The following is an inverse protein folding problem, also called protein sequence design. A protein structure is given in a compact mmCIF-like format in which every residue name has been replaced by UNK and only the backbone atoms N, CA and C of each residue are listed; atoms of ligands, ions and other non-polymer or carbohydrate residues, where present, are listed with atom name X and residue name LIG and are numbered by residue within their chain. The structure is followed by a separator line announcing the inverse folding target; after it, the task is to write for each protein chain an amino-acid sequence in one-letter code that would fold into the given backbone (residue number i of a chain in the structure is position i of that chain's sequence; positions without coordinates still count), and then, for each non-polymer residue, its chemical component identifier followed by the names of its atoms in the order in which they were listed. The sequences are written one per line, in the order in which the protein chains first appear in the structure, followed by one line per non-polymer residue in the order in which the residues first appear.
data_IF_040892244783
#
_entry.id   IF_040892244783
#
_cell.length_a   1.000
_cell.length_b   1.000
_cell.length_c   1.000
_cell.angle_alpha   90.00
_cell.angle_beta   90.00
_cell.angle_gamma   90.00
#
_symmetry.space_group_name_H-M   'P 1'
#
loop_
_entity.id
_entity.type
_entity.pdbx_description
1 polymer ?
#
# COMPACT_ATOMS: atom_id res chain seq x y z
N UNK A 1 -16.38 -5.30 -25.41
CA UNK A 1 -16.53 -4.16 -24.68
C UNK A 1 -17.33 -4.48 -22.98
N UNK A 2 -15.82 -4.73 -22.56
CA UNK A 2 -14.95 -4.00 -21.87
C UNK A 2 -13.76 -4.71 -21.51
N UNK A 3 -12.53 -4.12 -21.64
CA UNK A 3 -11.36 -4.50 -21.46
C UNK A 3 -11.23 -4.76 -20.13
N UNK A 4 -10.86 -6.38 -19.59
CA UNK A 4 -10.52 -5.94 -18.06
C UNK A 4 -8.83 -5.70 -17.74
N UNK A 5 -8.83 -4.72 -17.69
CA UNK A 5 -7.64 -4.48 -17.22
C UNK A 5 -8.20 -3.54 -15.92
N UNK A 6 -8.23 -3.92 -14.83
CA UNK A 6 -8.72 -2.92 -13.54
C UNK A 6 -7.89 -1.92 -13.41
N UNK A 7 -9.04 -1.02 -12.85
CA UNK A 7 -7.99 0.27 -13.52
C UNK A 7 -7.64 0.84 -11.30
N UNK A 8 -7.03 2.24 -11.01
CA UNK A 8 -6.56 2.41 -10.35
C UNK A 8 -7.19 2.11 -9.18
N UNK A 9 -8.57 2.11 -9.06
CA UNK A 9 -9.60 1.50 -8.02
C UNK A 9 -9.57 0.24 -7.41
N UNK A 10 -9.08 -0.69 -8.69
CA UNK A 10 -9.32 -2.17 -8.51
C UNK A 10 -8.05 -2.36 -7.80
N UNK A 11 -7.11 -2.12 -8.42
CA UNK A 11 -5.81 -2.45 -7.91
C UNK A 11 -5.54 -1.91 -6.52
N UNK A 12 -6.07 -0.55 -6.20
CA UNK A 12 -5.64 -0.05 -5.13
C UNK A 12 -6.44 -1.28 -4.10
N UNK A 13 -7.49 -1.39 -4.20
CA UNK A 13 -8.54 -2.08 -2.78
C UNK A 13 -7.73 -3.51 -2.98
N UNK A 14 -6.91 -3.76 -3.73
CA UNK A 14 -6.46 -5.52 -3.87
C UNK A 14 -5.36 -4.91 -3.32
N UNK A 15 -4.46 -3.71 -3.29
CA UNK A 15 -2.84 -3.68 -2.48
C UNK A 15 -3.43 -3.42 -0.86
N UNK A 16 -4.69 -2.68 -0.73
CA UNK A 16 -5.19 -2.88 0.85
C UNK A 16 -5.75 -3.95 1.42
N UNK A 17 -6.22 -4.69 0.51
CA UNK A 17 -6.45 -6.05 0.82
C UNK A 17 -5.16 -6.69 1.22
N UNK A 18 -4.14 -7.21 0.41
CA UNK A 18 -3.15 -7.44 0.83
C UNK A 18 -2.43 -6.79 1.93
N UNK A 19 -2.53 -5.62 1.99
CA UNK A 19 -2.15 -5.42 3.24
C UNK A 19 -2.16 -5.58 4.58
N UNK A 20 -3.66 -5.52 4.51
CA UNK A 20 -4.45 -6.04 5.66
C UNK A 20 -4.32 -7.50 6.18
N UNK A 21 -4.39 -8.42 4.81
CA UNK A 21 -4.09 -9.96 5.11
C UNK A 21 -2.67 -10.13 5.83
N UNK A 22 -1.82 -9.02 5.54
CA UNK A 22 -0.56 -9.10 6.31
C UNK A 22 0.02 -8.38 7.78
N UNK A 23 -1.43 -7.97 8.19
CA UNK A 23 -1.24 -7.09 9.16
C UNK A 23 -1.10 -7.93 10.26
N UNK A 24 -0.22 -6.94 11.50
CA UNK A 24 0.98 -7.69 12.49
C UNK A 24 0.52 -7.23 13.82
N UNK A 25 -0.55 -7.57 15.27
CA UNK A 25 -0.30 -6.24 15.64
C UNK A 25 0.42 -6.48 16.51
N UNK A 26 1.59 -7.14 17.26
CA UNK A 26 2.72 -7.42 18.08
C UNK A 26 3.50 -6.13 17.54
N UNK A 27 3.99 -6.30 16.16
CA UNK A 27 4.50 -5.14 15.37
C UNK A 27 3.70 -3.92 16.02
N UNK A 28 2.39 -3.97 15.67
CA UNK A 28 1.54 -2.47 15.93
C UNK A 28 2.24 -1.72 17.44
N UNK A 29 2.22 -3.13 18.30
CA UNK A 29 2.56 -3.08 20.15
C UNK A 29 3.72 -2.24 20.01
N UNK A 30 4.84 -2.76 19.30
CA UNK A 30 6.02 -2.18 19.14
C UNK A 30 6.37 -0.92 18.53
N UNK A 31 5.81 -0.54 17.56
CA UNK A 31 6.16 0.63 17.20
C UNK A 31 5.25 1.89 17.66
N UNK A 32 4.24 2.08 18.89
CA UNK A 32 3.55 2.55 19.71
C UNK A 32 4.68 3.30 20.35
N UNK A 33 5.52 2.57 21.13
CA UNK A 33 6.85 2.65 21.71
C UNK A 33 7.87 3.90 21.22
N UNK A 34 7.90 3.79 19.69
CA UNK A 34 8.77 4.88 18.89
C UNK A 34 7.76 5.99 18.62
N UNK A 35 6.46 5.90 18.89
CA UNK A 35 5.46 7.34 19.11
C UNK A 35 5.12 7.36 17.64
N UNK A 36 4.77 5.49 17.18
CA UNK A 36 3.98 5.79 16.04
C UNK A 36 2.49 5.26 16.38
N UNK A 37 1.43 6.46 15.97
CA UNK A 37 -0.41 6.11 16.01
C UNK A 37 -0.40 4.19 15.74
N UNK A 38 -1.03 3.87 16.80
CA UNK A 38 -1.78 2.26 16.26
C UNK A 38 -2.79 2.89 15.50
N UNK A 39 -3.63 3.62 15.51
CA UNK A 39 -4.64 3.94 14.71
C UNK A 39 -4.48 4.05 12.89
N UNK A 40 -4.84 3.03 11.99
CA UNK A 40 -4.54 3.10 11.06
C UNK A 40 -3.55 2.25 10.37
N UNK A 41 -2.69 1.68 11.50
CA UNK A 41 -1.39 1.22 11.55
C UNK A 41 -1.17 -0.74 11.23
N UNK A 42 -0.98 -1.12 10.63
CA UNK A 42 -1.59 -2.43 10.40
C UNK A 42 -0.06 -3.32 10.81
N UNK A 43 1.36 -2.58 10.90
CA UNK A 43 2.49 -3.50 11.55
C UNK A 43 2.86 -4.11 10.42
N UNK A 44 2.65 -4.10 9.09
CA UNK A 44 3.42 -4.41 7.76
C UNK A 44 4.82 -3.96 8.08
N UNK A 45 5.59 -4.73 7.85
CA UNK A 45 7.42 -4.38 7.75
C UNK A 45 7.49 -3.53 6.38
N UNK A 46 8.73 -2.79 6.26
CA UNK A 46 9.26 -1.75 5.09
C UNK A 46 9.85 -2.79 4.15
N UNK A 47 10.61 -3.84 4.65
CA UNK A 47 11.45 -5.39 3.95
C UNK A 47 9.96 -5.54 3.17
N UNK A 48 8.55 -6.14 3.53
CA UNK A 48 7.77 -6.24 2.96
C UNK A 48 7.37 -5.62 1.96
N UNK A 49 6.73 -3.64 2.26
CA UNK A 49 6.48 -2.73 1.75
C UNK A 49 7.51 -2.52 0.12
N UNK A 50 8.79 -2.72 0.25
CA UNK A 50 10.04 -2.82 -0.61
C UNK A 50 9.77 -3.96 -1.53
N UNK A 51 9.15 -4.91 -0.85
CA UNK A 51 8.99 -6.02 -1.83
C UNK A 51 7.69 -5.59 -2.76
N UNK A 52 6.58 -5.52 -2.29
CA UNK A 52 5.47 -5.21 -2.65
C UNK A 52 6.09 -3.97 -3.75
N UNK A 53 6.46 -3.10 -3.93
CA UNK A 53 6.86 -1.78 -4.42
C UNK A 53 8.05 -2.38 -5.74
N UNK A 54 8.43 -3.35 -5.74
CA UNK A 54 9.38 -3.52 -6.63
C UNK A 54 8.53 -4.54 -7.56
N UNK A 55 7.62 -5.17 -7.14
CA UNK A 55 6.24 -5.76 -8.03
C UNK A 55 5.67 -4.93 -8.64
N UNK A 56 5.05 -3.50 -8.43
CA UNK A 56 4.76 -2.33 -9.21
C UNK A 56 5.96 -1.74 -9.69
N UNK A 57 7.07 -1.88 -9.90
CA UNK A 57 8.31 -1.09 -10.55
C UNK A 57 8.09 -1.02 -11.99
N UNK A 58 7.34 -2.09 -13.25
CA UNK A 58 6.92 -2.23 -14.34
C UNK A 58 6.41 -0.97 -14.83
N UNK A 59 5.00 -1.07 -13.82
CA UNK A 59 3.86 -0.50 -14.19
C UNK A 59 3.96 1.26 -14.14
N UNK A 60 5.46 1.16 -13.67
CA UNK A 60 6.01 3.03 -13.48
C UNK A 60 6.39 3.26 -14.78
N UNK A 61 6.96 1.80 -15.65
CA UNK A 61 7.42 2.57 -16.71
C UNK A 61 6.63 2.52 -17.98
N UNK A 62 5.71 1.64 -17.66
CA UNK A 62 4.72 0.87 -18.41
C UNK A 62 3.48 2.17 -18.80
N UNK A 63 3.09 2.56 -17.66
CA UNK A 63 1.50 3.05 -17.10
C UNK A 63 1.74 3.87 -16.12
N UNK A 64 2.91 5.27 -16.74
CA UNK A 64 3.38 6.18 -15.23
C UNK A 64 1.99 6.74 -14.24
N UNK A 65 1.09 7.08 -15.43
CA UNK A 65 -0.21 7.88 -14.44
C UNK A 65 -0.77 6.70 -13.91
N UNK A 66 -1.49 6.05 -14.04
CA UNK A 66 -2.01 4.74 -13.51
C UNK A 66 -0.77 4.45 -12.09
N UNK A 67 -0.10 4.52 -12.06
CA UNK A 67 0.85 4.23 -10.73
C UNK A 67 0.58 5.63 -9.76
N UNK A 68 0.53 6.76 -10.44
CA UNK A 68 0.46 8.37 -9.72
C UNK A 68 -1.42 7.57 -8.99
N UNK A 69 -2.24 7.62 -9.89
CA UNK A 69 -3.64 7.19 -9.27
C UNK A 69 -3.59 6.29 -8.29
N UNK A 70 -3.13 5.42 -8.65
CA UNK A 70 -3.01 4.38 -7.33
C UNK A 70 -2.48 4.55 -5.91
N UNK A 71 -1.59 5.41 -6.28
CA UNK A 71 -0.57 6.52 -5.20
C UNK A 71 -1.42 7.34 -4.26
N UNK A 72 -2.12 7.53 -5.20
CA UNK A 72 -3.51 8.82 -4.77
C UNK A 72 -4.18 8.11 -3.65
N UNK A 73 -4.64 7.20 -4.12
CA UNK A 73 -5.98 6.57 -3.50
C UNK A 73 -5.12 5.77 -2.07
N UNK A 74 -4.07 4.99 -2.59
CA UNK A 74 -3.20 4.32 -1.12
C UNK A 74 -3.11 5.42 -0.07
N UNK A 75 -2.88 6.80 -0.44
CA UNK A 75 -2.92 7.89 0.41
C UNK A 75 -3.92 8.19 1.02
N UNK A 76 -5.15 8.46 0.36
CA UNK A 76 -6.07 8.52 0.91
C UNK A 76 -7.09 7.81 1.77
N UNK A 77 -6.68 6.52 1.72
CA UNK A 77 -7.39 5.05 2.30
C UNK A 77 -6.75 5.79 4.09
N UNK A 78 -6.13 6.46 4.64
CA UNK A 78 -5.50 6.57 5.66
C UNK A 78 -4.76 5.28 6.35
N UNK A 79 -4.80 4.02 5.72
CA UNK A 79 -3.45 3.36 6.49
C UNK A 79 -2.61 3.87 6.24
N UNK A 80 -1.29 3.61 7.15
CA UNK A 80 -0.76 3.79 7.50
C UNK A 80 0.98 3.43 6.55
N UNK A 81 0.47 1.77 6.33
CA UNK A 81 1.44 1.36 5.32
C UNK A 81 1.31 1.41 4.11
N UNK A 82 -0.02 1.65 3.60
CA UNK A 82 -0.61 2.47 2.42
C UNK A 82 0.01 3.85 2.24
N UNK A 83 0.02 4.67 3.00
CA UNK A 83 0.86 5.85 2.90
C UNK A 83 2.47 5.77 2.59
N UNK A 84 3.12 4.38 3.05
CA UNK A 84 4.14 4.37 3.00
C UNK A 84 4.29 4.04 1.85
N UNK A 85 3.93 2.79 1.23
CA UNK A 85 3.68 1.87 0.22
C UNK A 85 3.64 3.42 -1.57
N UNK A 86 2.57 4.26 -1.12
CA UNK A 86 2.29 5.27 -2.09
C UNK A 86 3.42 6.48 -2.59
N UNK A 87 4.62 6.51 -1.14
CA UNK A 87 5.73 7.10 -1.72
C UNK A 87 6.79 6.47 -2.07
N UNK A 88 6.74 5.30 -1.86
CA UNK A 88 8.07 4.10 -2.27
C UNK A 88 7.90 3.93 -3.85
#
# INVERSE_FOLDING_TARGET
MIDTVGGAADRAEDLLGRLRALANPDNVAGMARFGISATGTLGVSVTVLRGIARELRPLRRTQPELVHEVAARLWASGVHEARILAGL
#
